data_IF_114069688092
#
_entry.id   IF_114069688092
#
_cell.length_a   1.000
_cell.length_b   1.000
_cell.length_c   1.000
_cell.angle_alpha   90.00
_cell.angle_beta   90.00
_cell.angle_gamma   90.00
#
_symmetry.space_group_name_H-M   'P 1'
#
loop_
_entity.id
_entity.type
_entity.pdbx_description
1 polymer ?
#
# COMPACT_ATOMS: atom_id res chain seq x y z
N UNK A 1 -7.25 44.93 7.15
CA UNK A 1 -6.72 45.42 5.85
C UNK A 1 -4.96 45.39 6.10
N UNK A 2 -4.99 44.72 5.96
CA UNK A 2 -3.17 44.34 6.43
C UNK A 2 -2.99 42.89 5.80
N UNK A 3 -1.98 43.13 4.57
CA UNK A 3 -1.26 41.71 3.71
C UNK A 3 -1.73 40.49 3.96
N UNK A 4 -2.40 39.42 3.09
CA UNK A 4 -2.26 38.08 2.12
C UNK A 4 -1.04 38.14 1.77
N UNK A 5 0.03 38.25 1.97
CA UNK A 5 1.28 36.82 1.54
C UNK A 5 0.51 35.41 1.05
N UNK A 6 -0.17 36.08 -0.69
CA UNK A 6 0.33 34.94 -1.29
C UNK A 6 1.67 34.02 -1.73
N UNK A 7 1.04 32.90 -1.20
CA UNK A 7 2.31 32.10 -1.06
C UNK A 7 1.96 32.38 -3.43
N UNK A 8 2.88 33.06 -3.59
CA UNK A 8 2.58 33.21 -5.60
C UNK A 8 4.44 32.43 -5.52
N UNK A 9 3.88 30.53 -5.75
CA UNK A 9 4.96 30.30 -5.64
C UNK A 9 5.73 30.90 -7.20
N UNK A 10 6.83 31.08 -7.49
CA UNK A 10 7.25 31.26 -8.41
C UNK A 10 7.21 30.50 -9.79
N UNK A 11 6.32 30.52 -10.64
CA UNK A 11 6.06 30.00 -11.81
C UNK A 11 7.58 30.37 -12.81
N UNK A 12 8.86 29.44 -12.17
CA UNK A 12 9.44 29.44 -13.83
C UNK A 12 8.56 28.59 -14.83
N UNK A 13 8.57 29.93 -16.00
CA UNK A 13 8.57 29.12 -17.12
C UNK A 13 8.99 28.07 -17.28
N UNK A 14 8.16 26.33 -17.01
CA UNK A 14 8.74 25.62 -17.74
C UNK A 14 9.04 25.83 -19.28
N UNK A 15 10.50 25.73 -20.01
CA UNK A 15 11.02 26.07 -21.08
C UNK A 15 10.35 25.36 -22.11
N UNK A 16 9.22 24.35 -21.55
CA UNK A 16 8.75 23.22 -22.53
C UNK A 16 7.27 23.00 -22.08
N UNK A 17 6.48 22.83 -23.15
CA UNK A 17 5.23 22.63 -22.84
C UNK A 17 5.00 20.79 -22.57
N UNK A 18 4.05 20.40 -21.91
CA UNK A 18 3.85 18.94 -21.42
C UNK A 18 3.66 18.09 -23.08
N UNK A 19 3.62 18.31 -23.71
CA UNK A 19 3.68 17.65 -25.29
C UNK A 19 5.11 17.96 -26.15
N UNK A 20 5.71 18.61 -25.47
CA UNK A 20 7.03 18.85 -26.15
C UNK A 20 7.68 17.89 -25.42
N UNK A 21 7.84 17.55 -24.33
CA UNK A 21 8.66 16.87 -23.10
C UNK A 21 8.09 15.34 -23.71
N UNK A 22 6.77 15.09 -23.48
CA UNK A 22 6.07 13.91 -23.87
C UNK A 22 6.28 13.09 -24.89
N UNK A 23 6.43 14.56 -25.95
CA UNK A 23 7.38 13.48 -27.59
C UNK A 23 8.66 12.87 -27.08
N UNK A 24 9.43 13.58 -26.21
CA UNK A 24 10.96 12.62 -26.02
C UNK A 24 10.62 11.49 -25.60
N UNK A 25 9.64 10.86 -25.24
CA UNK A 25 9.66 9.73 -25.08
C UNK A 25 9.43 8.67 -25.90
N UNK A 26 9.23 9.05 -27.00
CA UNK A 26 8.93 8.59 -28.33
C UNK A 26 11.06 8.38 -29.08
N UNK A 27 11.27 9.03 -28.35
CA UNK A 27 12.28 9.47 -29.46
C UNK A 27 13.74 7.93 -29.34
N UNK A 28 14.15 7.73 -30.37
CA UNK A 28 15.35 6.89 -30.52
C UNK A 28 16.29 6.68 -29.67
N UNK A 29 17.16 7.87 -29.46
CA UNK A 29 17.97 8.20 -28.11
C UNK A 29 17.30 7.65 -27.02
N UNK A 30 18.26 6.91 -26.27
CA UNK A 30 17.45 6.78 -24.77
C UNK A 30 17.95 8.46 -23.85
N UNK A 31 18.73 8.67 -23.97
CA UNK A 31 19.53 9.36 -23.32
C UNK A 31 18.20 10.66 -23.44
N UNK A 32 17.36 11.15 -24.61
CA UNK A 32 16.49 11.95 -24.64
C UNK A 32 15.20 11.37 -24.13
N UNK A 33 15.03 10.18 -23.98
CA UNK A 33 13.65 9.68 -22.84
C UNK A 33 13.54 9.49 -21.85
N UNK A 34 15.15 8.97 -21.27
CA UNK A 34 15.35 9.59 -19.68
C UNK A 34 15.10 10.92 -19.82
N UNK A 35 15.62 12.09 -20.02
CA UNK A 35 15.84 13.31 -19.62
C UNK A 35 13.91 13.41 -19.70
N UNK A 36 13.20 13.29 -20.79
CA UNK A 36 12.00 13.50 -20.75
C UNK A 36 10.88 12.78 -19.68
N UNK A 37 11.29 11.57 -19.06
CA UNK A 37 11.40 10.93 -17.69
C UNK A 37 11.40 12.33 -16.88
N UNK A 38 12.73 12.40 -16.52
CA UNK A 38 13.02 13.43 -15.38
C UNK A 38 12.06 14.59 -15.41
N UNK A 39 11.92 15.47 -16.40
CA UNK A 39 11.57 16.54 -16.84
C UNK A 39 9.88 16.33 -16.16
N UNK A 40 9.20 15.50 -16.81
CA UNK A 40 7.53 14.75 -16.58
C UNK A 40 7.26 14.85 -15.02
N UNK A 41 8.98 13.61 -14.44
CA UNK A 41 8.55 13.63 -12.95
C UNK A 41 8.58 15.06 -12.04
N UNK A 42 9.45 15.36 -12.23
CA UNK A 42 9.88 16.92 -12.02
C UNK A 42 8.90 17.42 -11.49
N UNK A 43 7.77 18.09 -12.31
CA UNK A 43 7.07 18.94 -13.11
C UNK A 43 5.87 18.04 -12.40
N UNK A 44 5.66 16.92 -11.86
CA UNK A 44 4.53 15.77 -11.19
C UNK A 44 3.10 16.15 -12.04
N UNK A 45 3.67 16.12 -13.50
CA UNK A 45 2.35 16.04 -14.53
C UNK A 45 1.39 15.06 -14.43
N UNK A 46 0.34 14.64 -13.98
CA UNK A 46 -0.67 13.50 -13.76
C UNK A 46 -0.67 13.21 -15.15
N UNK A 47 -1.00 14.12 -16.45
CA UNK A 47 -0.68 13.15 -17.35
C UNK A 47 0.23 12.64 -17.76
N UNK A 48 1.19 12.48 -17.24
CA UNK A 48 2.42 11.84 -17.59
C UNK A 48 2.24 10.34 -17.21
N UNK A 49 1.66 9.88 -16.09
CA UNK A 49 1.93 8.74 -15.86
C UNK A 49 1.72 7.65 -16.91
N UNK A 50 0.23 7.46 -17.65
CA UNK A 50 0.42 6.84 -18.95
C UNK A 50 1.44 6.69 -19.68
N UNK A 51 2.29 7.95 -20.33
CA UNK A 51 2.99 8.08 -21.01
C UNK A 51 4.25 7.37 -20.58
N UNK A 52 4.95 7.34 -19.59
CA UNK A 52 5.74 6.75 -18.87
C UNK A 52 5.51 5.36 -18.23
N UNK A 53 4.53 5.29 -18.27
CA UNK A 53 3.70 3.96 -17.93
C UNK A 53 4.25 2.69 -19.06
N UNK A 54 3.94 3.25 -20.41
CA UNK A 54 5.05 2.58 -21.40
C UNK A 54 6.44 2.46 -21.21
N UNK A 55 7.07 3.66 -20.75
CA UNK A 55 8.47 3.64 -20.70
C UNK A 55 8.87 2.24 -19.54
N UNK A 56 7.85 1.61 -18.56
CA UNK A 56 8.44 0.60 -17.91
C UNK A 56 9.11 -0.67 -18.70
N UNK A 57 8.51 -0.46 -20.24
CA UNK A 57 8.75 -1.88 -21.04
C UNK A 57 9.90 -1.20 -21.98
N UNK A 58 10.57 -0.25 -21.52
CA UNK A 58 11.74 -0.05 -22.81
C UNK A 58 12.78 -0.87 -23.02
N UNK A 59 13.79 -0.92 -23.88
CA UNK A 59 14.86 -1.38 -24.32
C UNK A 59 16.04 -1.06 -23.69
N UNK A 60 16.15 -0.07 -22.86
CA UNK A 60 17.15 0.15 -22.20
C UNK A 60 16.98 0.79 -20.45
N UNK A 61 17.62 -0.16 -20.05
CA UNK A 61 17.11 -0.46 -18.50
C UNK A 61 17.52 0.61 -17.63
N UNK A 62 18.18 1.97 -18.16
CA UNK A 62 18.20 2.85 -17.62
C UNK A 62 16.51 4.01 -17.49
N UNK A 63 16.41 3.53 -18.52
CA UNK A 63 14.99 4.51 -18.85
C UNK A 63 14.10 3.20 -18.05
N UNK A 64 14.08 2.31 -18.29
CA UNK A 64 13.05 1.49 -17.61
C UNK A 64 12.71 1.95 -15.79
N UNK A 65 14.46 1.60 -15.74
CA UNK A 65 15.10 2.03 -14.03
C UNK A 65 14.15 3.50 -13.33
N UNK A 66 14.17 4.69 -14.61
CA UNK A 66 13.87 6.04 -14.30
C UNK A 66 12.50 6.05 -14.44
N UNK A 67 11.84 5.11 -15.16
CA UNK A 67 10.14 5.40 -15.24
C UNK A 67 9.62 4.55 -13.99
N UNK A 68 10.26 3.70 -13.56
CA UNK A 68 10.00 2.65 -12.46
C UNK A 68 10.08 4.11 -11.00
N UNK A 69 11.10 5.14 -11.12
CA UNK A 69 10.87 5.91 -10.18
C UNK A 69 10.25 6.68 -10.71
N UNK A 70 10.00 7.05 -11.24
CA UNK A 70 9.09 8.64 -12.13
C UNK A 70 7.48 8.05 -11.84
N UNK A 71 6.95 6.92 -12.01
CA UNK A 71 6.14 6.46 -11.71
C UNK A 71 5.41 6.57 -10.20
N UNK A 72 6.39 5.83 -9.35
CA UNK A 72 6.65 6.11 -8.08
C UNK A 72 6.47 7.32 -7.24
N UNK A 73 7.39 8.29 -7.53
CA UNK A 73 7.07 9.74 -7.46
C UNK A 73 5.67 10.38 -7.78
N UNK A 74 5.08 10.07 -8.94
CA UNK A 74 3.93 10.50 -9.68
C UNK A 74 2.57 9.99 -8.92
N UNK A 75 3.20 8.96 -7.96
CA UNK A 75 1.60 8.01 -7.05
C UNK A 75 1.98 8.62 -5.84
N UNK A 76 2.79 8.56 -5.08
CA UNK A 76 3.39 9.39 -4.01
C UNK A 76 2.59 10.85 -3.45
N UNK A 77 2.19 11.04 -2.42
CA UNK A 77 1.87 11.94 -1.44
C UNK A 77 2.98 13.05 -1.31
N UNK A 78 3.97 12.53 -1.15
CA UNK A 78 5.66 12.93 -0.77
C UNK A 78 6.58 12.27 -1.30
N UNK A 79 7.36 12.58 -2.10
CA UNK A 79 8.88 12.45 -2.97
C UNK A 79 9.14 11.78 -1.76
N UNK A 80 9.54 10.09 -1.95
CA UNK A 80 10.52 9.50 -1.24
C UNK A 80 12.16 10.00 -1.64
N UNK A 81 12.30 10.62 -0.17
CA UNK A 81 13.66 11.95 0.02
C UNK A 81 14.93 11.30 -0.42
N UNK A 82 15.57 11.43 -1.55
CA UNK A 82 16.50 10.63 -1.62
C UNK A 82 17.96 11.10 -0.77
N UNK A 83 18.38 9.98 -0.19
CA UNK A 83 19.62 10.02 0.61
C UNK A 83 20.70 11.20 0.31
N UNK A 84 20.28 12.21 0.20
CA UNK A 84 21.68 12.95 -0.19
C UNK A 84 22.59 12.39 1.16
N UNK A 85 23.83 12.62 1.01
CA UNK A 85 24.88 12.57 2.39
C UNK A 85 25.46 14.25 2.46
N UNK A 86 25.13 14.36 3.17
CA UNK A 86 25.31 15.76 3.71
C UNK A 86 26.40 15.63 4.90
N UNK A 87 27.44 15.51 4.45
CA UNK A 87 28.29 15.58 6.37
C UNK A 87 28.49 14.10 6.95
N UNK A 88 29.03 14.28 8.17
CA UNK A 88 29.05 13.38 8.81
C UNK A 88 27.85 13.15 9.76
N UNK A 89 26.77 13.58 9.67
CA UNK A 89 25.59 13.81 10.74
C UNK A 89 24.68 12.73 10.07
N UNK A 90 24.44 11.84 10.12
CA UNK A 90 22.99 11.03 9.88
C UNK A 90 22.34 11.58 10.42
N UNK A 91 21.90 12.77 9.29
CA UNK A 91 19.86 12.56 9.85
C UNK A 91 19.14 11.66 10.11
N UNK A 92 19.45 11.12 12.07
CA UNK A 92 18.11 10.04 11.77
C UNK A 92 16.55 10.51 11.60
N UNK A 93 16.32 10.33 10.36
CA UNK A 93 15.04 10.68 10.02
C UNK A 93 14.55 8.97 9.87
N UNK A 94 13.15 9.05 10.94
CA UNK A 94 12.21 8.15 10.85
C UNK A 94 11.15 7.75 9.83
N UNK A 95 12.77 6.93 9.24
CA UNK A 95 12.08 6.35 7.68
C UNK A 95 10.81 5.42 7.81
N UNK A 96 10.22 5.04 9.01
CA UNK A 96 8.99 4.78 9.24
C UNK A 96 7.58 5.39 9.07
N UNK A 97 8.29 6.18 9.16
CA UNK A 97 6.51 7.19 8.17
C UNK A 97 5.99 6.52 6.85
N UNK A 98 7.55 6.52 5.47
CA UNK A 98 6.78 6.54 4.41
C UNK A 98 6.19 5.13 4.23
N UNK A 99 7.30 3.80 4.75
CA UNK A 99 6.42 2.81 4.43
C UNK A 99 5.61 2.09 5.19
N UNK A 100 5.13 2.64 6.21
CA UNK A 100 3.87 2.24 7.31
C UNK A 100 2.81 3.09 6.64
N UNK A 101 2.53 4.08 5.61
CA UNK A 101 1.42 4.19 5.17
C UNK A 101 1.01 3.71 4.11
N UNK A 102 1.58 2.70 3.29
CA UNK A 102 1.46 2.16 2.42
C UNK A 102 0.52 2.89 1.35
N UNK A 103 -0.60 2.67 0.77
CA UNK A 103 -1.70 2.82 0.04
C UNK A 103 -2.05 4.46 0.57
N UNK A 104 -2.47 4.50 1.68
CA UNK A 104 -2.24 5.97 2.27
C UNK A 104 -1.26 6.99 2.14
N UNK A 105 -0.05 7.17 1.90
CA UNK A 105 0.32 7.78 1.17
C UNK A 105 0.59 8.19 -0.57
N UNK A 106 -0.75 7.41 -0.94
CA UNK A 106 -0.80 7.22 -2.50
C UNK A 106 -1.56 9.22 -2.90
N UNK A 107 -1.51 9.12 -4.14
CA UNK A 107 -1.98 10.31 -4.27
C UNK A 107 -3.67 9.65 -4.85
N UNK A 108 -4.89 10.34 -4.74
CA UNK A 108 -5.89 10.18 -5.32
C UNK A 108 -5.70 9.94 -6.53
N UNK A 109 -5.13 9.34 -7.78
CA UNK A 109 -4.79 9.10 -8.57
C UNK A 109 -5.12 8.21 -9.40
N UNK A 110 -5.95 7.92 -10.49
CA UNK A 110 -6.37 6.61 -11.42
C UNK A 110 -4.74 5.75 -11.27
N UNK A 111 -4.86 4.75 -11.47
CA UNK A 111 -3.48 3.64 -12.12
C UNK A 111 -4.01 3.59 -13.46
N UNK A 112 -3.47 4.13 -14.79
CA UNK A 112 -3.87 3.81 -16.23
C UNK A 112 -3.28 2.65 -16.23
N UNK A 113 -4.27 1.82 -17.40
CA UNK A 113 -3.32 0.29 -18.06
C UNK A 113 -2.07 0.43 -18.44
N UNK A 114 -1.37 1.50 -19.13
CA UNK A 114 0.08 1.39 -19.33
C UNK A 114 1.21 0.98 -18.39
N UNK A 115 0.37 1.64 -17.17
CA UNK A 115 1.34 1.18 -16.22
C UNK A 115 1.37 -0.30 -15.68
N UNK A 116 -0.10 -0.91 -15.66
CA UNK A 116 -0.06 -2.45 -15.43
C UNK A 116 0.48 -3.05 -16.95
N UNK A 117 0.27 -3.08 -17.71
CA UNK A 117 1.11 -3.63 -18.85
C UNK A 117 2.65 -3.43 -18.76
N UNK A 118 2.85 -2.36 -18.77
CA UNK A 118 4.46 -1.80 -18.78
C UNK A 118 5.08 -2.39 -17.17
N UNK A 119 4.07 -2.63 -16.06
CA UNK A 119 5.04 -3.76 -14.88
C UNK A 119 4.97 -5.06 -15.54
N UNK A 120 4.04 -5.83 -16.37
CA UNK A 120 4.11 -6.90 -16.52
C UNK A 120 5.13 -7.27 -17.41
N UNK A 121 5.86 -6.41 -18.44
CA UNK A 121 6.97 -6.44 -19.07
C UNK A 121 8.46 -6.29 -17.52
N UNK A 122 8.85 -5.05 -17.02
CA UNK A 122 9.05 -4.72 -16.07
C UNK A 122 9.49 -6.13 -15.06
N UNK A 123 8.35 -6.98 -14.86
CA UNK A 123 8.45 -7.75 -13.53
C UNK A 123 8.91 -9.55 -14.41
N UNK A 124 9.58 -9.19 -15.59
CA UNK A 124 9.76 -10.48 -16.28
C UNK A 124 11.35 -9.75 -16.69
N UNK A 125 11.63 -8.91 -16.40
CA UNK A 125 12.95 -8.40 -17.55
C UNK A 125 14.48 -9.12 -16.37
N UNK A 126 15.26 -9.60 -17.55
CA UNK A 126 16.78 -10.15 -17.56
C UNK A 126 17.26 -9.50 -16.13
N UNK A 127 17.14 -8.03 -16.66
CA UNK A 127 17.87 -7.73 -15.27
C UNK A 127 17.47 -7.51 -13.94
N UNK A 128 17.90 -8.05 -12.60
CA UNK A 128 17.30 -8.27 -11.15
C UNK A 128 17.00 -6.98 -10.53
N UNK A 129 17.57 -5.88 -11.15
CA UNK A 129 17.40 -4.25 -10.49
C UNK A 129 15.75 -3.48 -11.36
N UNK A 130 15.71 -3.76 -12.19
CA UNK A 130 14.52 -3.47 -12.89
C UNK A 130 13.24 -4.39 -12.83
N UNK A 131 14.10 -5.63 -12.01
CA UNK A 131 12.33 -7.23 -11.49
C UNK A 131 12.51 -6.08 -9.99
N UNK A 132 13.60 -6.18 -9.14
CA UNK A 132 13.23 -4.87 -7.97
C UNK A 132 12.60 -4.07 -7.84
N UNK A 133 12.70 -3.29 -8.81
CA UNK A 133 11.72 -1.42 -8.66
C UNK A 133 10.55 -1.87 -9.08
N UNK A 134 10.48 -3.06 -10.51
CA UNK A 134 9.00 -3.27 -10.65
C UNK A 134 8.29 -4.02 -9.54
N UNK A 135 8.74 -4.66 -8.79
CA UNK A 135 8.02 -5.33 -7.41
C UNK A 135 7.55 -4.38 -6.42
N UNK A 136 8.32 -3.64 -6.20
CA UNK A 136 8.31 -2.08 -5.41
C UNK A 136 7.26 -1.60 -6.00
N UNK A 137 6.87 -0.95 -6.95
CA UNK A 137 5.95 -0.69 -7.94
C UNK A 137 4.41 -0.97 -7.86
N UNK A 138 4.49 -2.58 -8.36
CA UNK A 138 3.86 -3.23 -8.09
C UNK A 138 2.97 -3.23 -6.40
N UNK A 139 3.70 -3.37 -5.58
CA UNK A 139 3.59 -4.07 -4.41
C UNK A 139 2.86 -2.71 -3.85
N UNK A 140 2.90 -0.97 -4.44
CA UNK A 140 2.35 -0.08 -4.23
C UNK A 140 1.01 0.53 -4.83
N UNK A 141 0.96 -0.32 -6.04
CA UNK A 141 -0.07 0.14 -6.72
C UNK A 141 -1.18 -0.67 -7.55
N UNK A 142 -1.09 -1.77 -7.12
CA UNK A 142 -2.17 -2.84 -7.22
C UNK A 142 -2.83 -3.03 -6.11
N UNK A 143 -2.88 -2.11 -5.05
CA UNK A 143 -3.97 -2.87 -4.03
C UNK A 143 -5.06 -1.67 -4.17
N UNK A 144 -4.87 -0.46 -4.71
CA UNK A 144 -5.58 0.10 -5.31
C UNK A 144 -6.16 0.53 -6.84
N UNK A 145 -5.29 -0.61 -7.30
CA UNK A 145 -5.48 -0.64 -8.68
C UNK A 145 -6.38 -1.41 -9.34
N UNK A 146 -6.23 -2.73 -8.82
CA UNK A 146 -6.53 -4.13 -8.69
C UNK A 146 -7.85 -4.30 -7.80
N UNK A 147 -8.80 -3.45 -7.31
CA UNK A 147 -10.01 -3.41 -6.62
C UNK A 147 -10.98 -2.40 -6.60
N UNK A 148 -12.02 -2.34 -7.94
CA UNK A 148 -12.20 -4.40 -7.94
C UNK A 148 -11.38 -4.65 -9.56
N UNK A 149 -10.80 -5.84 -9.42
CA UNK A 149 -10.20 -6.32 -10.57
C UNK A 149 -10.49 -5.58 -11.57
N UNK A 150 -9.38 -5.30 -12.37
CA UNK A 150 -9.31 -4.82 -13.64
C UNK A 150 -8.32 -5.43 -14.49
N UNK A 151 -8.54 -5.48 -16.22
CA UNK A 151 -7.80 -6.18 -16.91
C UNK A 151 -5.94 -5.71 -16.85
N UNK A 152 -5.58 -6.69 -17.12
CA UNK A 152 -4.16 -6.54 -16.58
C UNK A 152 -3.37 -6.96 -15.18
N UNK A 153 -4.45 -6.90 -13.99
CA UNK A 153 -4.11 -7.36 -13.02
C UNK A 153 -3.63 -9.01 -12.30
N UNK A 154 -4.42 -9.74 -13.07
CA UNK A 154 -4.04 -11.04 -13.13
C UNK A 154 -2.67 -11.55 -13.70
N UNK A 155 -2.41 -10.55 -15.15
CA UNK A 155 -1.02 -10.59 -15.49
C UNK A 155 0.27 -9.88 -14.54
N UNK A 156 -0.03 -9.10 -13.87
CA UNK A 156 0.89 -8.49 -13.00
C UNK A 156 0.95 -9.48 -12.09
N UNK A 157 0.15 -10.32 -11.30
CA UNK A 157 -0.24 -11.23 -10.12
C UNK A 157 0.93 -12.44 -10.60
N UNK A 158 0.55 -13.45 -12.16
CA UNK A 158 1.11 -13.94 -12.13
C UNK A 158 2.59 -13.16 -12.46
N UNK A 159 2.66 -12.48 -13.34
CA UNK A 159 4.14 -12.37 -13.46
C UNK A 159 5.05 -12.04 -11.77
N UNK A 160 4.79 -11.82 -10.57
CA UNK A 160 4.92 -11.80 -9.76
C UNK A 160 5.15 -13.12 -9.15
N UNK A 161 4.38 -14.09 -9.40
CA UNK A 161 4.31 -15.51 -9.03
C UNK A 161 5.81 -16.11 -9.43
N UNK A 162 6.24 -15.54 -10.86
CA UNK A 162 7.61 -16.29 -11.51
C UNK A 162 9.33 -15.40 -10.67
N UNK A 163 8.98 -14.25 -9.51
CA UNK A 163 9.49 -13.57 -9.25
C UNK A 163 9.89 -14.73 -7.37
N UNK A 164 8.64 -15.48 -6.99
CA UNK A 164 8.98 -16.15 -5.53
C UNK A 164 9.77 -16.91 -5.69
N UNK A 165 10.30 -17.27 -7.07
CA UNK A 165 11.42 -18.55 -7.27
C UNK A 165 13.32 -17.86 -7.07
N UNK A 166 13.00 -16.36 -7.26
CA UNK A 166 14.16 -15.66 -7.19
C UNK A 166 15.49 -16.25 -6.47
N UNK A 167 16.92 -16.15 -7.64
CA UNK A 167 18.15 -16.68 -6.45
C UNK A 167 18.62 -15.85 -5.39
N UNK A 168 17.57 -14.44 -5.30
CA UNK A 168 18.28 -13.46 -4.35
C UNK A 168 17.27 -13.68 -3.87
N UNK A 169 17.21 -13.45 -2.00
CA UNK A 169 16.50 -13.35 -1.19
C UNK A 169 15.22 -12.19 -1.14
N UNK A 170 15.76 -11.44 -1.23
CA UNK A 170 15.20 -9.70 -0.50
C UNK A 170 14.19 -9.91 -2.23
N UNK A 171 14.04 -10.31 -3.22
CA UNK A 171 13.74 -10.05 -4.41
C UNK A 171 12.22 -11.37 -4.58
N UNK A 172 12.32 -12.14 -3.76
CA UNK A 172 12.08 -13.59 -3.42
C UNK A 172 10.83 -12.80 -2.41
N UNK A 173 10.94 -12.52 -1.05
CA UNK A 173 9.85 -11.98 -0.50
C UNK A 173 9.23 -10.82 -0.95
N UNK A 174 10.37 -9.82 -1.10
CA UNK A 174 9.43 -8.56 -1.87
C UNK A 174 8.17 -8.90 -2.93
N UNK A 175 8.56 -9.55 -4.25
CA UNK A 175 7.17 -10.51 -4.29
C UNK A 175 6.69 -11.28 -3.46
N UNK A 176 6.61 -11.94 -2.69
CA UNK A 176 5.02 -12.74 -2.03
C UNK A 176 4.84 -10.79 -1.30
N UNK A 177 5.43 -10.45 -0.78
CA UNK A 177 4.69 -9.10 -0.44
C UNK A 177 4.07 -8.52 -0.95
N UNK A 178 4.14 -7.99 -2.21
CA UNK A 178 3.70 -7.61 -3.13
C UNK A 178 2.22 -8.35 -3.80
N UNK A 179 2.53 -9.71 -3.96
CA UNK A 179 1.21 -10.89 -4.14
C UNK A 179 0.33 -10.56 -2.67
N UNK A 180 0.88 -10.95 -1.87
CA UNK A 180 -0.42 -10.25 -0.24
C UNK A 180 -0.86 -9.19 -0.66
N UNK A 181 0.07 -8.03 -1.04
CA UNK A 181 -1.26 -6.93 -0.74
C UNK A 181 -1.95 -6.61 -1.85
N UNK A 182 -1.71 -7.10 -3.23
CA UNK A 182 -2.63 -7.10 -4.31
C UNK A 182 -3.78 -8.30 -3.57
N UNK A 183 -3.45 -9.25 -2.91
CA UNK A 183 -4.46 -10.11 -2.27
C UNK A 183 -4.98 -11.27 -3.82
N UNK A 184 -3.91 -11.60 -4.17
CA UNK A 184 -3.97 -12.08 -5.85
C UNK A 184 -4.22 -13.73 -5.18
N UNK A 185 -5.52 -14.17 -5.57
CA UNK A 185 -5.92 -15.14 -4.92
C UNK A 185 -5.56 -16.94 -5.84
N UNK A 186 -4.71 -16.56 -7.24
CA UNK A 186 -4.30 -17.39 -7.61
C UNK A 186 -2.23 -17.90 -7.46
N UNK A 187 -1.86 -16.87 -6.96
CA UNK A 187 -0.81 -17.37 -6.05
C UNK A 187 -0.84 -18.24 -4.94
N UNK A 188 -1.98 -18.51 -4.02
CA UNK A 188 -2.32 -19.41 -2.93
C UNK A 188 -1.13 -20.71 -3.04
N UNK A 189 -1.62 -21.44 -4.38
CA UNK A 189 -0.46 -22.69 -4.40
C UNK A 189 0.90 -22.71 -3.88
N UNK A 190 1.28 -21.81 -4.74
CA UNK A 190 2.99 -21.68 -4.67
C UNK A 190 3.12 -20.42 -3.49
N UNK A 191 2.21 -20.15 -3.15
CA UNK A 191 2.90 -19.80 -1.33
C UNK A 191 2.79 -20.79 -0.63
N UNK A 192 1.95 -21.51 -0.72
CA UNK A 192 1.87 -23.12 0.07
C UNK A 192 3.29 -23.42 0.31
N UNK A 193 3.41 -23.56 -1.11
CA UNK A 193 4.71 -24.93 -1.60
C UNK A 193 5.92 -23.80 -0.83
N UNK A 194 6.01 -22.65 -1.10
CA UNK A 194 7.01 -21.61 -0.67
C UNK A 194 7.24 -22.18 1.22
N UNK A 195 6.18 -21.58 1.59
CA UNK A 195 5.81 -22.12 3.47
C UNK A 195 6.23 -23.64 3.06
N UNK A 196 5.98 -24.68 2.90
CA UNK A 196 6.46 -26.11 3.05
C UNK A 196 7.71 -26.26 2.82
N UNK A 197 7.98 -25.69 2.12
CA UNK A 197 9.51 -25.54 1.61
C UNK A 197 10.64 -25.08 2.70
N UNK A 198 10.47 -23.61 2.90
CA UNK A 198 11.34 -23.00 4.03
C UNK A 198 10.95 -23.54 4.91
N UNK A 199 9.97 -23.85 5.75
CA UNK A 199 9.25 -24.06 6.93
C UNK A 199 9.32 -23.41 8.04
N UNK A 200 10.35 -22.49 7.75
CA UNK A 200 10.79 -21.41 9.52
C UNK A 200 11.83 -20.65 8.63
N UNK A 201 11.95 -19.09 9.54
CA UNK A 201 12.84 -18.12 8.96
C UNK A 201 12.10 -17.24 7.98
N UNK A 202 13.13 -16.09 7.50
CA UNK A 202 12.21 -14.89 6.91
C UNK A 202 11.23 -15.65 5.30
N UNK A 203 11.80 -16.34 4.48
CA UNK A 203 11.10 -17.04 3.40
C UNK A 203 9.74 -17.51 3.87
N UNK A 204 9.81 -18.21 5.01
CA UNK A 204 8.64 -19.38 5.79
C UNK A 204 7.64 -17.92 6.17
N UNK A 205 8.18 -16.89 6.72
CA UNK A 205 7.54 -15.81 7.60
C UNK A 205 6.70 -14.69 5.95
N UNK A 206 7.68 -15.00 5.17
CA UNK A 206 7.01 -14.18 4.10
C UNK A 206 6.23 -14.54 3.12
N UNK A 207 6.18 -16.09 3.12
CA UNK A 207 5.08 -16.70 1.98
C UNK A 207 3.81 -17.27 3.68
N UNK A 208 3.87 -17.07 4.45
CA UNK A 208 2.46 -17.25 5.67
C UNK A 208 2.54 -15.57 5.91
N UNK A 209 2.44 -14.43 6.43
CA UNK A 209 2.47 -13.19 5.61
C UNK A 209 1.94 -13.10 4.85
N UNK A 210 1.95 -13.16 3.32
CA UNK A 210 1.35 -13.10 2.27
C UNK A 210 -0.09 -14.04 2.06
N UNK A 211 0.09 -15.07 2.11
CA UNK A 211 -0.96 -16.20 2.69
C UNK A 211 -2.07 -15.30 3.62
N UNK A 212 -1.66 -15.06 4.93
CA UNK A 212 -2.56 -14.43 5.81
C UNK A 212 -3.47 -13.18 5.26
N UNK A 213 -2.70 -12.20 4.53
CA UNK A 213 -3.07 -11.21 3.23
C UNK A 213 -4.26 -11.23 2.55
N UNK A 214 -3.63 -12.41 1.96
CA UNK A 214 -5.02 -13.16 0.57
C UNK A 214 -5.57 -13.67 1.52
N UNK A 215 -6.05 -14.42 2.23
CA UNK A 215 -6.96 -14.95 3.30
C UNK A 215 -8.05 -16.03 2.53
N UNK A 216 -7.45 -16.97 1.69
CA UNK A 216 -7.87 -17.59 1.24
C UNK A 216 -8.41 -18.85 1.51
N UNK A 217 -9.27 -19.24 1.55
CA UNK A 217 -10.26 -20.85 2.21
C UNK A 217 -9.02 -21.92 2.27
N UNK A 218 -8.21 -21.89 1.36
CA UNK A 218 -7.42 -23.17 1.00
C UNK A 218 -6.10 -23.28 2.17
N UNK A 219 -6.16 -22.16 2.63
CA UNK A 219 -4.97 -21.47 3.72
C UNK A 219 -5.81 -22.16 5.33
N UNK A 220 -7.14 -22.19 5.44
CA UNK A 220 -7.25 -22.26 6.87
C UNK A 220 -6.58 -22.98 7.59
N UNK A 221 -6.59 -24.73 7.26
CA UNK A 221 -5.74 -25.22 8.01
C UNK A 221 -4.49 -25.02 8.56
N UNK A 222 -3.86 -24.62 7.43
CA UNK A 222 -2.52 -23.99 7.77
C UNK A 222 -2.38 -22.96 8.48
N UNK A 223 -3.40 -21.73 8.62
CA UNK A 223 -3.76 -20.63 9.95
C UNK A 223 -3.93 -21.67 11.49
N UNK A 224 -5.16 -22.38 11.09
CA UNK A 224 -5.35 -23.07 12.31
C UNK A 224 -4.38 -23.82 13.33
N UNK A 225 -3.32 -24.43 12.40
CA UNK A 225 -2.36 -24.67 12.94
C UNK A 225 -1.21 -23.96 14.21
N UNK A 226 -1.52 -22.91 12.71
CA UNK A 226 -0.04 -21.88 13.37
C UNK A 226 -0.91 -20.61 14.91
N UNK A 227 -2.12 -20.71 14.81
CA UNK A 227 -2.34 -20.15 16.02
C UNK A 227 -1.92 -20.74 16.93
N UNK A 228 -1.12 -22.10 17.61
CA UNK A 228 -0.42 -22.35 18.63
C UNK A 228 1.07 -21.78 18.27
N UNK A 229 1.34 -21.62 17.54
CA UNK A 229 3.14 -21.37 17.23
C UNK A 229 3.46 -20.66 18.60
N UNK A 230 5.28 -20.50 18.62
CA UNK A 230 5.94 -20.27 19.71
C UNK A 230 5.28 -18.55 19.10
N UNK A 231 5.77 -18.28 18.29
CA UNK A 231 6.61 -16.93 17.53
C UNK A 231 5.10 -16.23 17.56
N UNK A 232 5.04 -15.44 18.17
CA UNK A 232 3.87 -14.48 18.28
C UNK A 232 3.59 -13.31 16.57
N UNK A 233 4.53 -13.71 15.89
CA UNK A 233 4.43 -13.00 14.81
C UNK A 233 3.90 -14.23 13.57
N UNK A 234 3.49 -15.31 13.27
CA UNK A 234 3.12 -16.82 13.11
C UNK A 234 1.34 -16.73 13.61
N UNK A 235 1.61 -16.35 14.73
CA UNK A 235 -0.07 -16.37 15.65
C UNK A 235 -0.37 -14.95 15.07
N UNK A 236 -0.42 -13.87 14.85
CA UNK A 236 -0.22 -12.91 14.49
C UNK A 236 -1.19 -13.11 13.01
N UNK A 237 -0.30 -14.09 12.00
CA UNK A 237 -0.49 -14.15 11.05
C UNK A 237 -1.92 -15.26 10.57
N UNK A 238 -2.00 -15.93 11.53
CA UNK A 238 -2.81 -17.55 11.92
C UNK A 238 -4.39 -16.42 11.77
N UNK A 239 -4.33 -15.63 13.00
CA UNK A 239 -5.46 -14.95 13.68
C UNK A 239 -6.06 -13.97 12.32
N UNK A 240 -4.75 -13.21 11.37
CA UNK A 240 -5.66 -12.57 10.49
C UNK A 240 -5.57 -12.89 9.11
N UNK A 241 -5.03 -14.45 8.67
CA UNK A 241 -5.90 -14.98 7.75
C UNK A 241 -6.85 -16.00 7.75
N UNK A 242 -7.37 -16.31 9.01
CA UNK A 242 -8.83 -16.73 9.59
C UNK A 242 -10.27 -15.41 9.54
N UNK A 243 -9.59 -14.27 10.04
CA UNK A 243 -10.15 -13.39 9.44
C UNK A 243 -10.38 -13.16 8.46
N UNK A 244 -9.38 -13.10 7.35
CA UNK A 244 -9.87 -12.39 6.45
C UNK A 244 -10.32 -13.43 5.20
N UNK A 245 -9.69 -15.02 5.92
CA UNK A 245 -10.86 -15.99 4.79
C UNK A 245 -12.42 -16.03 5.51
N UNK A 246 -12.86 -14.99 6.01
CA UNK A 246 -14.12 -15.51 7.01
C UNK A 246 -14.41 -16.52 7.72
N UNK A 247 -12.96 -17.23 7.91
CA UNK A 247 -13.77 -18.64 8.68
C UNK A 247 -14.62 -18.46 10.20
N UNK A 248 -15.89 -18.42 10.38
CA UNK A 248 -16.39 -17.53 11.48
C UNK A 248 -16.34 -19.04 12.58
N UNK A 249 -16.48 -20.30 11.88
CA UNK A 249 -15.36 -21.45 12.69
C UNK A 249 -14.66 -21.30 13.69
N UNK A 250 -14.02 -20.85 13.47
CA UNK A 250 -12.77 -20.42 14.21
C UNK A 250 -12.99 -19.60 15.77
N UNK A 251 -14.16 -18.59 15.67
CA UNK A 251 -14.56 -17.62 16.91
C UNK A 251 -14.00 -18.26 18.03
N UNK A 252 -14.48 -19.48 18.34
CA UNK A 252 -14.22 -20.09 19.78
C UNK A 252 -12.97 -19.83 20.08
N UNK A 253 -11.75 -20.50 18.89
CA UNK A 253 -10.44 -20.73 19.52
C UNK A 253 -10.61 -19.27 19.35
N UNK A 254 -10.32 -18.36 18.64
CA UNK A 254 -9.86 -17.04 18.59
C UNK A 254 -10.20 -16.37 20.02
N UNK A 255 -11.57 -16.70 20.72
CA UNK A 255 -11.83 -16.56 21.69
C UNK A 255 -11.06 -16.77 22.89
N UNK A 256 -10.88 -18.06 22.97
CA UNK A 256 -9.97 -19.05 23.78
C UNK A 256 -8.36 -18.28 23.68
N UNK A 257 -7.80 -17.96 22.88
CA UNK A 257 -6.80 -17.62 22.34
C UNK A 257 -6.53 -15.87 23.26
N UNK A 258 -7.34 -14.94 22.97
CA UNK A 258 -7.24 -14.06 23.28
C UNK A 258 -7.28 -13.74 25.24
N UNK A 259 -7.60 -14.91 25.74
CA UNK A 259 -7.88 -14.83 27.43
C UNK A 259 -6.65 -15.28 27.94
N UNK A 260 -5.09 -15.62 26.78
CA UNK A 260 -3.77 -15.88 27.53
C UNK A 260 -2.74 -14.79 26.28
N UNK A 261 -3.27 -14.67 25.66
CA UNK A 261 -2.19 -14.25 24.74
C UNK A 261 -2.02 -12.75 25.31
N UNK A 262 -0.72 -12.45 25.09
CA UNK A 262 0.14 -11.11 25.46
C UNK A 262 0.56 -10.30 24.87
N UNK A 263 1.00 -10.69 23.69
CA UNK A 263 1.16 -10.33 22.53
C UNK A 263 0.65 -8.84 22.07
N UNK A 264 0.73 -7.58 21.91
CA UNK A 264 -0.02 -6.29 21.61
C UNK A 264 -0.13 -6.92 20.23
N UNK A 265 0.20 -7.03 19.62
CA UNK A 265 0.26 -7.18 18.05
C UNK A 265 -0.97 -8.45 17.62
N UNK A 266 -0.79 -9.40 18.46
CA UNK A 266 -1.76 -10.77 18.57
C UNK A 266 -2.80 -10.14 19.25
N UNK A 267 -2.88 -9.79 20.24
CA UNK A 267 -4.45 -9.07 20.81
C UNK A 267 -4.84 -8.01 19.56
N UNK A 268 -4.49 -7.06 18.95
CA UNK A 268 -4.49 -5.96 17.93
C UNK A 268 -5.35 -6.78 16.93
N UNK A 269 -4.98 -7.91 16.53
CA UNK A 269 -4.92 -8.98 15.05
C UNK A 269 -6.38 -9.69 15.77
N UNK A 270 -6.62 -9.97 17.20
CA UNK A 270 -7.82 -10.83 17.38
C UNK A 270 -9.36 -9.28 17.70
N UNK A 271 -8.90 -8.21 18.40
CA UNK A 271 -9.70 -6.81 17.53
C UNK A 271 -10.37 -6.93 16.32
N UNK A 272 -9.40 -6.73 14.98
CA UNK A 272 -9.54 -6.72 13.98
C UNK A 272 -10.66 -8.57 13.67
N UNK A 273 -10.33 -9.66 13.95
CA UNK A 273 -11.11 -11.36 13.59
C UNK A 273 -12.13 -10.40 14.00
N UNK A 274 -12.53 -9.89 14.81
CA UNK A 274 -13.45 -9.94 15.85
C UNK A 274 -14.67 -9.22 15.22
N UNK A 275 -13.98 -8.18 14.36
CA UNK A 275 -14.46 -7.04 13.69
C UNK A 275 -15.13 -7.82 12.50
N UNK A 276 -14.32 -8.39 11.91
CA UNK A 276 -14.18 -8.96 10.29
C UNK A 276 -14.69 -10.22 10.36
N UNK A 277 -14.92 -10.76 11.62
CA UNK A 277 -15.68 -12.17 11.50
C UNK A 277 -17.15 -11.80 12.15
N UNK A 278 -17.83 -10.80 12.56
CA UNK A 278 -19.07 -10.56 13.40
C UNK A 278 -19.61 -10.55 14.48
N UNK A 279 -18.54 -10.76 14.94
CA UNK A 279 -18.85 -10.79 16.24
C UNK A 279 -19.64 -9.87 16.81
N UNK A 280 -21.11 -10.17 18.17
CA UNK A 280 -21.40 -9.48 18.61
C UNK A 280 -20.51 -8.24 19.61
N UNK A 281 -21.00 -7.08 19.44
CA UNK A 281 -20.76 -6.01 20.72
C UNK A 281 -18.83 -5.69 20.08
N UNK A 282 -18.33 -6.53 18.83
CA UNK A 282 -17.14 -5.85 18.87
C UNK A 282 -16.90 -4.31 18.15
N UNK A 283 -15.79 -3.82 18.65
CA UNK A 283 -15.82 -1.94 18.12
C UNK A 283 -14.35 -1.81 17.78
N UNK A 284 -14.48 -0.62 16.59
CA UNK A 284 -13.83 -0.24 16.02
C UNK A 284 -12.27 0.00 16.68
N UNK A 285 -12.55 1.23 17.75
CA UNK A 285 -12.15 1.45 19.35
C UNK A 285 -11.17 1.69 19.43
N UNK A 286 -10.69 0.03 19.85
CA UNK A 286 -9.46 -0.22 20.45
C UNK A 286 -8.24 -0.39 19.13
N UNK A 287 -8.67 -0.66 17.82
CA UNK A 287 -7.94 -0.34 16.64
C UNK A 287 -7.35 1.01 16.23
N UNK A 288 -8.59 1.88 16.40
CA UNK A 288 -8.14 3.31 16.89
C UNK A 288 -7.11 4.26 17.52
N UNK A 289 -7.64 3.05 18.55
CA UNK A 289 -6.69 3.65 20.05
C UNK A 289 -4.89 3.09 19.89
N UNK A 290 -5.02 1.88 19.41
CA UNK A 290 -3.83 1.54 18.63
C UNK A 290 -2.52 1.85 17.94
N UNK A 291 -3.66 2.86 16.95
CA UNK A 291 -2.89 3.56 16.00
C UNK A 291 -2.03 5.03 16.89
N UNK A 292 -2.29 4.99 18.22
CA UNK A 292 -1.46 6.02 19.06
C UNK A 292 -0.46 5.64 18.87
N UNK A 293 -0.08 4.32 19.13
CA UNK A 293 1.09 3.84 19.55
C UNK A 293 2.08 3.60 18.34
N UNK A 294 3.41 4.03 18.13
CA UNK A 294 4.09 4.37 17.07
C UNK A 294 4.45 2.85 16.49
N UNK A 295 4.71 1.70 17.41
CA UNK A 295 5.20 0.66 17.31
C UNK A 295 3.95 -0.10 16.06
N UNK A 296 2.44 0.00 16.81
CA UNK A 296 1.08 -0.77 16.36
C UNK A 296 0.59 -0.09 15.51
N UNK A 297 0.88 1.15 15.31
CA UNK A 297 -0.23 2.26 14.19
C UNK A 297 0.22 1.57 12.46
N UNK A 298 1.26 1.20 12.15
CA UNK A 298 1.37 0.45 10.53
C UNK A 298 0.22 -0.91 10.50
N UNK A 299 0.42 -1.25 11.44
CA UNK A 299 -0.52 -2.39 11.57
C UNK A 299 -1.97 -1.94 12.15
N UNK A 300 -2.40 -1.09 12.83
CA UNK A 300 -3.83 -0.69 13.13
C UNK A 300 -4.27 -0.05 11.74
N UNK A 301 -3.61 1.00 10.96
CA UNK A 301 -3.88 1.72 10.06
C UNK A 301 -4.05 0.64 8.68
N UNK A 302 -3.31 -1.08 8.65
CA UNK A 302 -3.53 -1.69 7.72
C UNK A 302 -5.22 -2.29 8.03
N UNK A 303 -5.44 -2.74 9.24
CA UNK A 303 -6.56 -3.59 9.64
C UNK A 303 -8.09 -2.87 9.39
N UNK A 304 -7.74 -0.97 9.56
CA UNK A 304 -8.95 -0.12 9.48
C UNK A 304 -8.88 0.09 7.78
N UNK A 305 -7.93 -0.26 7.05
CA UNK A 305 -7.99 0.07 5.86
C UNK A 305 -9.21 -1.63 5.33
N UNK A 306 -8.70 -2.41 5.79
CA UNK A 306 -9.48 -3.66 5.82
C UNK A 306 -10.89 -3.53 5.96
N UNK A 307 -11.53 -2.86 7.43
CA UNK A 307 -12.44 -2.97 7.63
C UNK A 307 -13.47 -1.88 6.90
N UNK A 308 -12.51 -0.55 6.61
CA UNK A 308 -13.18 0.54 6.31
C UNK A 308 -14.46 0.39 5.81
N UNK A 309 -14.60 -0.40 4.22
CA UNK A 309 -15.61 -0.78 3.57
C UNK A 309 -16.93 -1.30 4.04
N UNK A 310 -16.78 -2.39 5.51
CA UNK A 310 -17.59 -2.46 6.22
C UNK A 310 -17.95 -1.62 7.91
N UNK A 311 -16.95 -0.80 8.17
CA UNK A 311 -17.31 0.03 9.07
C UNK A 311 -17.12 1.51 9.04
N UNK A 312 -17.53 1.98 7.67
CA UNK A 312 -17.22 3.23 7.75
C UNK A 312 -18.31 4.27 8.45
N UNK A 313 -19.16 3.57 8.78
CA UNK A 313 -20.05 4.63 9.98
C UNK A 313 -19.47 4.93 11.51
N UNK A 314 -18.59 3.88 12.00
CA UNK A 314 -18.27 3.69 12.92
C UNK A 314 -17.04 4.37 13.00
N UNK A 315 -16.05 4.15 12.00
CA UNK A 315 -15.73 5.06 12.14
C UNK A 315 -15.30 6.45 11.58
N UNK A 316 -16.13 7.10 11.21
CA UNK A 316 -16.15 8.01 10.80
C UNK A 316 -16.49 8.92 12.49
N UNK A 317 -16.75 8.68 13.30
CA UNK A 317 -16.99 8.78 14.51
C UNK A 317 -15.69 9.26 15.08
N UNK A 318 -14.84 9.06 14.79
CA UNK A 318 -13.22 8.63 15.06
C UNK A 318 -12.87 10.26 14.13
N UNK A 319 -13.35 10.60 13.66
CA UNK A 319 -13.33 12.33 12.91
C UNK A 319 -13.76 13.30 14.15
N UNK A 320 -14.47 13.07 14.82
CA UNK A 320 -14.35 13.94 16.26
C UNK A 320 -13.44 13.91 17.43
N UNK A 321 -12.32 12.74 17.45
CA UNK A 321 -11.36 12.65 17.91
C UNK A 321 -10.62 13.32 18.98
N UNK A 322 -10.30 13.51 20.03
CA UNK A 322 -9.71 15.20 20.01
C UNK A 322 -8.37 14.73 19.93
N UNK A 323 -7.23 13.67 19.47
CA UNK A 323 -6.37 13.77 18.69
C UNK A 323 -6.34 14.00 16.82
N UNK A 324 -5.83 15.33 16.81
CA UNK A 324 -5.54 15.30 15.36
C UNK A 324 -5.50 14.75 14.58
N UNK A 325 -3.89 13.52 14.86
CA UNK A 325 -3.68 12.88 14.63
C UNK A 325 -4.20 11.59 13.97
N UNK A 326 -5.33 10.98 14.93
CA UNK A 326 -5.99 10.11 15.13
C UNK A 326 -7.25 10.73 13.50
N UNK A 327 -7.43 11.41 13.65
CA UNK A 327 -8.57 12.52 13.04
C UNK A 327 -7.88 12.54 11.37
N UNK A 328 -6.62 12.65 11.08
CA UNK A 328 -6.52 12.52 9.66
C UNK A 328 -6.09 11.06 9.61
N UNK A 329 -5.59 10.19 10.07
CA UNK A 329 -5.65 9.05 9.87
C UNK A 329 -6.96 8.52 9.64
N UNK A 330 -8.37 8.59 10.20
CA UNK A 330 -9.53 8.28 10.07
C UNK A 330 -9.88 8.92 8.69
N UNK A 331 -9.92 10.10 8.42
CA UNK A 331 -10.22 10.24 7.38
C UNK A 331 -9.37 10.00 6.21
N UNK A 332 -8.26 9.98 5.96
CA UNK A 332 -7.29 9.42 5.10
C UNK A 332 -8.19 7.59 4.66
N UNK A 333 -8.15 6.83 5.61
CA UNK A 333 -8.55 5.38 5.75
C UNK A 333 -10.07 5.85 4.99
N UNK A 334 -10.69 6.11 5.52
CA UNK A 334 -12.47 6.60 4.72
C UNK A 334 -12.45 6.72 3.20
N UNK A 335 -11.60 7.57 3.25
CA UNK A 335 -11.41 7.41 1.26
C UNK A 335 -11.47 5.88 0.78
N UNK A 336 -10.89 5.48 1.35
CA UNK A 336 -10.91 3.55 0.81
C UNK A 336 -12.11 3.20 1.03
N UNK A 337 -13.33 3.40 2.09
CA UNK A 337 -14.17 3.16 2.24
C UNK A 337 -15.21 2.39 1.18
N UNK A 338 -15.18 3.52 0.14
CA UNK A 338 -15.79 2.92 -1.26
C UNK A 338 -17.28 3.11 -1.02
N UNK A 339 -17.84 3.54 0.73
CA UNK A 339 -19.23 4.11 1.15
C UNK A 339 -19.43 5.41 0.89
N UNK A 340 -20.19 5.45 -0.30
CA UNK A 340 -20.62 7.50 -1.01
C UNK A 340 -21.35 7.85 0.65
N UNK A 341 -22.03 7.18 1.28
CA UNK A 341 -22.93 7.65 3.07
C UNK A 341 -21.76 8.46 3.47
N UNK A 342 -20.52 8.23 3.92
CA UNK A 342 -19.64 8.99 4.33
C UNK A 342 -19.36 10.20 4.01
N UNK A 343 -19.32 11.08 2.66
CA UNK A 343 -19.37 11.74 2.04
C UNK A 343 -19.58 13.29 2.83
N UNK A 344 -20.51 13.20 3.95
CA UNK A 344 -21.42 14.64 4.98
C UNK A 344 -20.15 14.73 6.03
N UNK A 345 -20.01 13.50 6.62
CA UNK A 345 -19.17 13.68 7.80
C UNK A 345 -17.55 14.13 7.33
N UNK A 346 -16.66 13.52 6.18
CA UNK A 346 -15.85 14.16 5.28
C UNK A 346 -15.89 15.55 4.70
N UNK A 347 -16.73 15.80 4.33
CA UNK A 347 -17.21 17.80 4.14
C UNK A 347 -17.20 18.33 5.28
N UNK A 348 -17.55 17.85 6.28
CA UNK A 348 -17.36 18.75 7.52
C UNK A 348 -15.74 18.48 8.29
N UNK A 349 -15.16 17.51 7.87
CA UNK A 349 -13.92 17.45 8.32
C UNK A 349 -13.02 17.95 7.23
N UNK A 350 -13.43 18.45 5.89
CA UNK A 350 -12.74 20.29 5.31
C UNK A 350 -12.59 20.80 6.01
N UNK A 351 -13.27 21.39 7.25
CA UNK A 351 -13.14 22.43 7.92
C UNK A 351 -12.59 22.37 9.14
N UNK A 352 -11.71 21.40 9.47
CA UNK A 352 -11.13 21.15 10.65
C UNK A 352 -10.00 22.40 10.96
N UNK A 353 -9.76 22.84 12.05
CA UNK A 353 -8.81 23.90 12.61
C UNK A 353 -7.54 23.06 12.70
N UNK A 354 -7.57 22.24 12.55
CA UNK A 354 -6.13 21.27 11.82
C UNK A 354 -6.06 21.19 10.21
N UNK A 355 -5.00 21.73 9.73
CA UNK A 355 -4.85 21.99 8.10
C UNK A 355 -4.47 19.68 7.71
N UNK A 356 -3.82 19.54 8.61
CA UNK A 356 -3.42 18.29 7.99
C UNK A 356 -4.45 17.32 7.66
N UNK A 357 -5.33 17.41 8.72
CA UNK A 357 -7.25 17.06 9.05
C UNK A 357 -7.97 17.40 7.90
N UNK A 358 -7.66 18.37 7.28
CA UNK A 358 -8.39 19.25 6.55
C UNK A 358 -8.20 18.43 5.01
N UNK A 359 -7.03 18.87 4.91
CA UNK A 359 -6.26 18.01 3.68
C UNK A 359 -6.66 16.53 3.70
N UNK A 360 -6.50 15.80 4.73
CA UNK A 360 -7.07 14.44 4.09
C UNK A 360 -8.03 14.07 4.16
N UNK A 361 -8.91 14.74 4.88
CA UNK A 361 -10.51 14.82 3.86
C UNK A 361 -11.46 15.22 2.91
N UNK A 362 -9.71 16.21 2.36
CA UNK A 362 -10.60 16.06 0.84
C UNK A 362 -9.55 15.63 -0.39
N UNK A 363 -8.65 14.90 0.14
CA UNK A 363 -7.95 13.64 -0.39
C UNK A 363 -8.83 12.55 -0.70
N UNK A 364 -9.56 12.16 0.51
CA UNK A 364 -10.26 11.29 1.04
C UNK A 364 -11.53 11.19 -0.01
N UNK A 365 -12.37 12.67 0.18
CA UNK A 365 -13.66 12.87 -1.07
C UNK A 365 -13.16 13.00 -2.34
N UNK A 366 -11.97 12.65 -2.65
CA UNK A 366 -11.02 12.61 -4.09
C UNK A 366 -11.06 11.25 -4.53
N UNK A 367 -10.34 10.74 -3.56
CA UNK A 367 -10.46 9.11 -3.56
C UNK A 367 -12.01 8.47 -4.01
N UNK A 368 -13.22 9.12 -3.36
CA UNK A 368 -14.47 8.47 -3.28
C UNK A 368 -14.80 8.83 -4.64
N UNK A 369 -14.70 9.53 -5.54
CA UNK A 369 -14.97 9.73 -6.84
C UNK A 369 -14.48 9.19 -8.06
N UNK A 370 -13.15 8.20 -7.60
CA UNK A 370 -12.43 7.63 -8.38
C UNK A 370 -13.01 6.27 -8.53
#
# INVERSE_FOLDING_TARGET
MVALFAFAAALAAQPYTFEQVASGLKHKDPATRLRAIQILRDADYPDAVAPIGNALGDADDRVQMAAIEAERALFMLHPVSRRTKVGFIIEKRTTAGDAAAGQLALKPRPVPPEVLGGLVLALSDSNPRVRTGAIGLAALVTPVACRPERTGCAQVGNALIENINSREPAVRRDAMDALGRQQYSNAVQALMDQYSYYQKGPDAQAAAEALARIGHAASISTFEELLTSSDAQMRRFAVEGLARAGHRDAIPALQQMGQSERSNSVLLALHFANLALGVPGSSVVEIVAAARDAALRPLAAQYLLDLAPGQAPALSESLRDPDPDTRRLVADILGFSQNAGITPALTEATKDSDPDVAQAAQRALERLKL
#
